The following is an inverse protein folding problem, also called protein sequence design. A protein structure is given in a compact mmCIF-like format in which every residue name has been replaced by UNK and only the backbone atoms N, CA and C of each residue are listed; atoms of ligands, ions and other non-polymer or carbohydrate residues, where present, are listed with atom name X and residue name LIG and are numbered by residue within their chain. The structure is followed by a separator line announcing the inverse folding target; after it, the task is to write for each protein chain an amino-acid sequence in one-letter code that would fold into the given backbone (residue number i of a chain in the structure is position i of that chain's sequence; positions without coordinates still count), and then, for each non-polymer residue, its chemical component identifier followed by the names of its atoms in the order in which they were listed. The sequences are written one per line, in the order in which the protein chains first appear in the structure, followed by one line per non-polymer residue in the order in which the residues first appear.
data_IF_564025655630
#
_entry.id   IF_564025655630
#
_cell.length_a   1.000
_cell.length_b   1.000
_cell.length_c   1.000
_cell.angle_alpha   90.00
_cell.angle_beta   90.00
_cell.angle_gamma   90.00
#
_symmetry.space_group_name_H-M   'P 1'
#
loop_
_entity.id
_entity.type
_entity.pdbx_description
1 polymer ?
#
# COMPACT_ATOMS: atom_id res chain seq x y z
N UNK A 1 8.47 -11.88 -11.01
CA UNK A 1 8.44 -12.33 -9.30
C UNK A 1 8.43 -13.52 -9.15
N UNK A 2 7.55 -14.68 -9.29
CA UNK A 2 8.16 -15.58 -9.14
C UNK A 2 9.85 -16.14 -9.82
N UNK A 3 10.05 -16.15 -11.44
CA UNK A 3 11.36 -16.58 -11.79
C UNK A 3 12.35 -15.79 -10.87
N UNK A 4 12.17 -14.69 -10.08
CA UNK A 4 13.24 -14.33 -9.17
C UNK A 4 12.97 -14.71 -7.91
N UNK A 5 12.34 -15.60 -7.51
CA UNK A 5 12.21 -16.47 -6.26
C UNK A 5 11.26 -15.92 -4.89
N UNK A 6 10.50 -14.45 -5.52
CA UNK A 6 9.48 -14.25 -4.99
C UNK A 6 8.42 -14.75 -4.21
N UNK A 7 7.86 -15.15 -3.30
CA UNK A 7 6.53 -15.17 -3.04
C UNK A 7 5.57 -13.97 -3.90
N UNK A 8 4.14 -14.45 -4.67
CA UNK A 8 3.32 -13.76 -5.21
C UNK A 8 2.28 -13.97 -4.63
N UNK A 9 1.35 -13.14 -3.89
CA UNK A 9 -0.08 -13.34 -3.65
C UNK A 9 -1.09 -12.12 -4.64
N UNK A 10 -2.15 -12.41 -4.36
CA UNK A 10 -2.99 -11.21 -4.69
C UNK A 10 -3.00 -9.59 -3.76
N UNK A 11 -3.51 -8.66 -3.77
CA UNK A 11 -3.01 -7.31 -3.19
C UNK A 11 -4.16 -8.01 -1.95
N UNK A 12 -4.89 -8.42 -1.99
CA UNK A 12 -5.97 -8.56 -1.10
C UNK A 12 -5.22 -9.93 0.02
N UNK A 13 -4.67 -10.88 -0.51
CA UNK A 13 -3.76 -11.78 0.47
C UNK A 13 -2.78 -11.29 1.24
N UNK A 14 -1.70 -10.38 0.08
CA UNK A 14 -0.59 -9.63 0.73
C UNK A 14 -0.81 -8.52 1.65
N UNK A 15 -2.36 -7.88 1.66
CA UNK A 15 -2.39 -7.19 2.45
C UNK A 15 -2.69 -7.61 3.75
N UNK A 16 -3.43 -8.74 4.08
CA UNK A 16 -3.95 -9.46 5.36
C UNK A 16 -2.81 -9.99 5.63
N UNK A 17 -1.79 -10.44 5.09
CA UNK A 17 -0.58 -11.04 5.49
C UNK A 17 0.68 -9.76 6.34
N UNK A 18 0.29 -9.05 5.74
CA UNK A 18 1.82 -7.85 5.86
C UNK A 18 1.37 -6.83 6.86
N UNK A 19 2.38 -6.78 8.10
CA UNK A 19 2.56 -5.53 8.83
C UNK A 19 2.98 -4.15 8.25
N UNK A 20 3.83 -4.44 6.89
CA UNK A 20 4.17 -3.03 6.31
C UNK A 20 3.90 -3.36 4.63
N UNK A 21 3.14 -2.71 4.27
CA UNK A 21 2.31 -2.57 2.64
C UNK A 21 3.10 -1.53 2.00
N UNK A 22 4.24 -1.98 1.01
CA UNK A 22 4.39 -0.51 -0.06
C UNK A 22 3.49 -0.85 -1.17
N UNK A 23 2.85 0.59 -1.70
CA UNK A 23 2.26 0.60 -2.67
C UNK A 23 3.02 1.20 -4.09
N UNK A 24 3.47 0.11 -5.02
CA UNK A 24 3.39 0.99 -6.11
C UNK A 24 3.36 0.56 -7.09
N UNK A 25 2.01 0.06 -7.18
CA UNK A 25 0.91 0.42 -8.73
C UNK A 25 0.98 1.97 -8.88
N UNK A 26 0.93 2.06 -10.20
CA UNK A 26 0.47 3.66 -10.88
C UNK A 26 -0.40 4.52 -10.00
N UNK A 27 -0.12 5.77 -9.82
CA UNK A 27 -0.89 6.57 -8.91
C UNK A 27 -2.33 6.51 -9.24
N UNK A 28 -2.80 6.88 -10.56
CA UNK A 28 -4.22 6.68 -11.14
C UNK A 28 -5.14 5.49 -10.75
N UNK A 29 -4.53 4.86 -10.37
CA UNK A 29 -5.17 3.40 -9.64
C UNK A 29 -4.99 2.71 -8.11
N UNK A 30 -4.12 3.51 -7.78
CA UNK A 30 -3.82 3.09 -6.07
C UNK A 30 -4.84 3.46 -5.41
N UNK A 31 -6.12 4.24 -5.72
CA UNK A 31 -7.12 4.49 -4.43
C UNK A 31 -8.03 3.26 -4.63
N UNK A 32 -8.30 3.13 -6.16
CA UNK A 32 -8.96 1.85 -6.32
C UNK A 32 -8.49 0.55 -5.54
N UNK A 33 -7.22 0.29 -5.89
CA UNK A 33 -6.70 -0.24 -5.21
C UNK A 33 -6.66 -1.01 -3.53
N UNK A 34 -6.28 0.44 -2.95
CA UNK A 34 -6.62 0.79 -1.64
C UNK A 34 -7.71 0.23 -0.82
N UNK A 35 -9.25 0.92 -1.84
CA UNK A 35 -10.35 0.57 -1.23
C UNK A 35 -10.82 -1.03 -1.72
N UNK A 36 -10.41 -1.38 -2.25
CA UNK A 36 -10.54 -2.79 -3.07
C UNK A 36 -9.83 -4.10 -2.41
N UNK A 37 -9.08 -4.09 -1.90
CA UNK A 37 -7.82 -5.10 -1.67
C UNK A 37 -7.01 -4.56 -0.35
N UNK A 38 -7.01 -3.53 0.20
CA UNK A 38 -6.16 -2.67 1.26
C UNK A 38 -6.85 -2.50 2.85
N UNK A 39 -7.45 -2.13 2.52
CA UNK A 39 -7.96 -1.07 3.04
C UNK A 39 -8.89 -1.85 4.40
N UNK A 40 -9.30 -2.99 4.36
CA UNK A 40 -10.35 -3.74 5.02
C UNK A 40 -9.29 -4.80 5.76
N UNK A 41 -8.18 -4.77 5.27
CA UNK A 41 -6.84 -5.73 5.66
C UNK A 41 -6.12 -4.88 6.74
N UNK A 42 -6.49 -3.97 7.09
CA UNK A 42 -5.27 -3.33 7.65
C UNK A 42 -5.56 -3.38 9.22
N UNK A 43 -4.41 -3.49 10.19
CA UNK A 43 -4.65 -3.00 11.71
C UNK A 43 -3.94 -2.28 12.05
N UNK A 44 -4.30 -2.02 13.35
CA UNK A 44 -3.99 -0.71 14.04
C UNK A 44 -2.34 -1.26 14.43
N UNK A 45 -1.39 -0.27 13.88
CA UNK A 45 0.12 -0.49 14.17
C UNK A 45 0.48 -0.47 13.08
N UNK A 46 -0.32 -1.23 11.76
CA UNK A 46 0.28 -1.43 10.15
C UNK A 46 0.82 -0.37 10.16
N UNK A 47 2.14 -0.03 9.11
CA UNK A 47 2.51 0.83 8.13
C UNK A 47 1.85 0.60 6.48
N UNK A 48 1.48 2.07 6.29
CA UNK A 48 1.48 2.33 4.36
C UNK A 48 2.13 2.88 3.99
N UNK A 49 2.98 2.57 3.28
CA UNK A 49 4.08 3.30 2.53
C UNK A 49 3.78 3.37 1.02
N UNK A 50 4.02 4.52 0.41
CA UNK A 50 4.27 5.14 -0.86
C UNK A 50 5.67 5.24 -1.57
N UNK A 51 5.55 4.85 -2.62
CA UNK A 51 7.00 5.80 -3.49
C UNK A 51 6.82 7.23 -4.13
N UNK A 52 5.61 7.77 -3.99
CA UNK A 52 5.01 8.83 -4.70
C UNK A 52 3.60 9.65 -3.86
N UNK A 53 3.74 10.63 -3.18
CA UNK A 53 2.44 11.45 -2.16
C UNK A 53 1.90 11.57 -2.57
N UNK A 54 1.26 11.22 -3.93
CA UNK A 54 0.21 12.10 -4.48
C UNK A 54 -1.33 11.71 -4.32
N UNK A 55 -1.72 10.40 -3.81
CA UNK A 55 -2.84 10.08 -3.83
C UNK A 55 -3.13 10.33 -2.13
N UNK A 56 -2.22 10.30 -1.26
CA UNK A 56 -2.20 10.38 0.14
C UNK A 56 -2.47 12.57 -0.15
N UNK A 57 -1.49 13.35 -0.49
CA UNK A 57 -1.76 14.44 -0.83
C UNK A 57 -2.98 15.36 -0.73
N UNK A 58 -3.38 14.60 -1.88
CA UNK A 58 -5.02 14.97 -2.83
C UNK A 58 -5.80 14.39 -2.12
N UNK A 59 -6.17 13.17 -1.01
CA UNK A 59 -6.93 12.57 -0.17
C UNK A 59 -7.89 11.61 -0.88
N UNK A 60 -7.23 11.03 -2.24
CA UNK A 60 -7.80 9.82 -3.02
C UNK A 60 -7.70 8.43 -2.15
N UNK A 61 -6.31 8.11 -1.19
CA UNK A 61 -6.04 7.27 -0.24
C UNK A 61 -6.67 8.10 1.27
N UNK A 62 -7.14 7.42 2.24
CA UNK A 62 -7.39 8.07 3.56
C UNK A 62 -7.29 7.05 4.15
N UNK A 63 -6.09 6.59 5.20
CA UNK A 63 -5.76 5.10 5.73
C UNK A 63 -6.48 5.49 6.85
N UNK A 64 -6.67 5.11 7.91
CA UNK A 64 -6.95 5.12 9.30
C UNK A 64 -6.54 5.81 10.24
N UNK A 65 -6.57 6.36 11.76
CA UNK A 65 -5.81 7.13 12.55
C UNK A 65 -4.65 5.63 12.86
N UNK A 66 -4.64 4.16 13.62
CA UNK A 66 -4.28 3.47 13.61
C UNK A 66 -3.28 3.07 13.19
N UNK A 67 -3.17 3.37 11.77
CA UNK A 67 -1.74 2.90 10.50
C UNK A 67 -1.42 4.02 10.18
N UNK A 68 0.26 3.87 10.61
CA UNK A 68 1.38 4.91 10.12
C UNK A 68 1.62 4.96 8.61
N UNK A 69 2.25 6.31 8.32
CA UNK A 69 1.85 6.49 6.51
C UNK A 69 2.65 7.41 6.77
N UNK A 70 4.02 6.47 5.63
CA UNK A 70 5.14 6.79 5.01
C UNK A 70 5.73 6.85 3.69
N UNK A 71 6.38 7.88 3.81
CA UNK A 71 7.05 7.48 2.12
C UNK A 71 8.61 7.90 1.58
N UNK A 72 8.37 6.92 0.90
CA UNK A 72 10.19 6.58 0.66
C UNK A 72 10.23 6.19 -0.85
N UNK A 73 10.82 7.43 -1.41
CA UNK A 73 10.62 7.94 -2.97
C UNK A 73 11.78 8.07 -3.36
N UNK A 74 12.70 7.15 -3.77
CA UNK A 74 13.96 7.39 -4.60
C UNK A 74 14.22 8.06 -5.41
N UNK A 75 15.29 8.70 -5.30
CA UNK A 75 15.65 9.95 -6.77
C UNK A 75 16.50 8.92 -7.47
N UNK A 76 16.36 8.52 -8.28
CA UNK A 76 17.54 7.54 -9.50
C UNK A 76 18.66 8.45 -9.76
#
# INVERSE_FOLDING_TARGET
AEEQGLTVLSPAEASAWADVIMILVPDPIQGKIYEESVKDNLSDGDALFFGHGFNIRFGFVKPPAGVDVCMVAPKG
#
